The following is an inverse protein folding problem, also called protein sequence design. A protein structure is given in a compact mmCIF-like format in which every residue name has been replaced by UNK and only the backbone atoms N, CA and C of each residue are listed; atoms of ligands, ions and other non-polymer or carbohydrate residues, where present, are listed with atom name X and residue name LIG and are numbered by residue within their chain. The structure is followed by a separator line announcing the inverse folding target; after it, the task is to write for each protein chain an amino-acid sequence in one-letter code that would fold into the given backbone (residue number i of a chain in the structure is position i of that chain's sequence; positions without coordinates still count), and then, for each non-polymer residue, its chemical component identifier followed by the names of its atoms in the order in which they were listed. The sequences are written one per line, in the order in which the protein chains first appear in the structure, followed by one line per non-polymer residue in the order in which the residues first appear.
data_IF_462756908139
#
_entry.id   IF_462756908139
#
_cell.length_a   1.000
_cell.length_b   1.000
_cell.length_c   1.000
_cell.angle_alpha   90.00
_cell.angle_beta   90.00
_cell.angle_gamma   90.00
#
_symmetry.space_group_name_H-M   'P 1'
#
loop_
_entity.id
_entity.type
_entity.pdbx_description
1 polymer ?
#
# COMPACT_ATOMS: atom_id res chain seq x y z
N UNK A 1 -0.15 0.89 -0.70
CA UNK A 1 0.60 0.69 -1.45
C UNK A 1 0.30 1.40 -2.56
N UNK A 2 1.82 1.69 -3.31
CA UNK A 2 1.83 2.55 -4.96
C UNK A 2 0.99 2.01 -5.60
N UNK A 3 -0.35 2.87 -6.38
CA UNK A 3 -1.07 2.18 -7.14
C UNK A 3 -0.66 3.42 -8.83
N UNK A 4 -1.24 3.11 -9.88
CA UNK A 4 -0.97 4.16 -11.01
C UNK A 4 -1.07 5.64 -10.36
N UNK A 5 -2.12 6.04 -9.38
CA UNK A 5 -2.19 7.69 -9.23
C UNK A 5 -1.42 8.18 -8.67
N UNK A 6 -0.41 7.04 -7.94
CA UNK A 6 0.80 7.57 -7.08
C UNK A 6 2.26 7.24 -7.96
N UNK A 7 2.48 6.76 -8.62
CA UNK A 7 3.60 6.60 -9.70
C UNK A 7 3.97 7.42 -9.77
N UNK A 8 5.14 7.78 -9.49
CA UNK A 8 6.27 8.97 -10.00
C UNK A 8 6.26 10.56 -9.32
N UNK A 9 5.17 10.52 -8.14
CA UNK A 9 4.98 11.44 -6.93
C UNK A 9 5.82 11.08 -5.80
N UNK A 10 6.41 12.46 -5.35
CA UNK A 10 7.24 12.18 -4.29
C UNK A 10 6.77 11.95 -2.96
N UNK A 11 7.37 11.60 -2.22
CA UNK A 11 6.80 11.50 -0.62
C UNK A 11 7.21 12.12 0.33
N UNK A 12 6.94 12.66 1.41
CA UNK A 12 7.47 13.41 2.56
C UNK A 12 8.65 12.63 3.02
N UNK A 13 9.50 13.71 4.05
CA UNK A 13 10.27 12.89 4.85
C UNK A 13 9.57 11.54 6.10
N UNK A 14 8.28 12.29 6.11
CA UNK A 14 7.73 11.27 7.36
C UNK A 14 7.02 9.97 6.60
N UNK A 15 7.12 9.73 5.37
CA UNK A 15 6.76 8.44 4.69
C UNK A 15 7.94 7.55 3.90
N UNK A 16 7.80 6.55 4.64
CA UNK A 16 8.60 5.17 4.59
C UNK A 16 8.54 4.85 3.59
N UNK A 17 9.81 4.52 2.32
CA UNK A 17 9.24 3.89 1.18
C UNK A 17 9.96 2.36 1.73
N UNK A 18 8.76 1.37 1.33
CA UNK A 18 9.55 -0.16 1.25
C UNK A 18 9.30 -0.85 -0.10
N UNK A 19 10.54 -1.12 0.07
CA UNK A 19 11.34 -2.06 -1.48
C UNK A 19 10.72 -3.16 -1.68
N UNK A 20 10.40 -4.37 -2.02
CA UNK A 20 10.95 -5.36 -2.07
C UNK A 20 11.66 -6.38 -2.86
N UNK A 21 12.47 -7.16 -2.38
CA UNK A 21 13.06 -8.09 -3.45
C UNK A 21 11.92 -9.36 -4.41
N UNK A 22 11.26 -8.74 -5.45
CA UNK A 22 10.50 -9.19 -5.71
C UNK A 22 11.16 -11.04 -6.25
N UNK A 23 12.32 -11.46 -6.11
CA UNK A 23 12.80 -12.70 -6.67
C UNK A 23 12.31 -13.59 -5.29
N UNK A 24 12.48 -13.19 -4.52
CA UNK A 24 12.51 -13.36 -2.66
C UNK A 24 10.99 -13.64 -1.97
N UNK A 25 10.29 -12.22 -2.69
CA UNK A 25 8.60 -12.02 -2.04
C UNK A 25 7.99 -11.11 -2.96
N UNK A 26 6.91 -11.56 -2.77
CA UNK A 26 5.91 -11.03 -3.52
C UNK A 26 5.52 -9.34 -2.60
N UNK A 27 5.86 -7.96 -3.71
CA UNK A 27 4.83 -6.97 -2.60
C UNK A 27 3.77 -7.09 -2.23
N UNK A 28 2.74 -7.64 -2.83
CA UNK A 28 1.24 -7.82 -2.50
C UNK A 28 1.22 -8.40 -1.37
N UNK A 29 1.92 -9.38 -1.46
CA UNK A 29 2.32 -10.19 0.22
C UNK A 29 2.40 -9.87 1.36
N UNK A 30 3.48 -8.75 1.23
CA UNK A 30 3.92 -7.97 2.41
C UNK A 30 2.96 -7.03 2.76
N UNK A 31 2.31 -6.35 1.85
CA UNK A 31 1.45 -5.38 2.01
C UNK A 31 0.17 -5.86 2.86
N UNK A 32 0.04 -7.18 2.41
CA UNK A 32 -1.38 -8.05 3.33
C UNK A 32 -0.99 -8.38 4.39
N UNK A 33 0.39 -8.70 4.58
CA UNK A 33 0.82 -8.96 5.78
C UNK A 33 0.59 -7.75 6.63
N UNK A 34 1.09 -6.39 6.06
CA UNK A 34 1.34 -5.05 7.17
C UNK A 34 0.29 -4.32 7.42
N UNK A 35 -0.52 -4.64 6.38
CA UNK A 35 -2.05 -3.91 6.42
C UNK A 35 -3.18 -4.77 7.24
N UNK A 36 -2.76 -5.77 7.78
CA UNK A 36 -3.37 -6.72 8.68
C UNK A 36 -3.71 -5.94 10.01
N UNK A 37 -4.78 -5.96 10.54
CA UNK A 37 -5.39 -5.45 12.11
C UNK A 37 -4.12 -5.63 12.77
N UNK A 38 -4.80 -7.33 12.45
CA UNK A 38 -3.99 -8.33 13.73
C UNK A 38 -2.80 -8.93 13.68
N UNK A 39 -2.07 -8.88 12.93
CA UNK A 39 -0.62 -9.04 12.59
C UNK A 39 0.50 -8.07 12.28
N UNK A 40 -0.10 -6.96 11.19
CA UNK A 40 1.23 -5.87 10.63
C UNK A 40 1.05 -4.94 11.48
N UNK A 41 -0.38 -4.49 12.37
CA UNK A 41 -0.64 -3.71 13.57
C UNK A 41 0.40 -3.72 14.18
N UNK A 42 0.52 -5.30 15.05
CA UNK A 42 1.32 -5.43 16.10
C UNK A 42 2.51 -5.64 15.65
N UNK A 43 3.37 -5.74 14.49
CA UNK A 43 4.62 -5.89 14.09
C UNK A 43 5.12 -4.02 14.03
N UNK A 44 4.36 -3.15 13.55
CA UNK A 44 4.62 -2.08 13.62
C UNK A 44 4.67 -0.91 14.96
N UNK A 45 3.80 -1.38 15.69
CA UNK A 45 3.27 -0.99 16.73
C UNK A 45 4.43 -1.33 17.91
N UNK A 46 5.22 -2.60 17.65
CA UNK A 46 6.68 -2.74 18.68
C UNK A 46 7.97 -1.27 17.95
N UNK A 47 7.71 -0.81 16.84
CA UNK A 47 8.58 0.23 16.46
C UNK A 47 8.46 1.82 17.42
N UNK A 48 7.04 1.98 17.47
CA UNK A 48 6.60 3.06 18.29
C UNK A 48 7.20 2.69 19.29
N UNK A 49 6.81 2.02 20.22
CA UNK A 49 6.57 1.53 21.65
C UNK A 49 8.56 1.44 22.34
N UNK A 50 9.38 1.24 20.95
CA UNK A 50 10.30 1.63 21.17
C UNK A 50 11.38 3.26 21.13
N UNK A 51 10.31 3.55 20.59
CA UNK A 51 10.45 4.55 19.70
C UNK A 51 10.72 6.22 21.09
N UNK A 52 11.59 7.43 21.29
CA UNK A 52 11.61 7.91 22.00
C UNK A 52 10.47 9.22 21.49
N UNK A 53 9.84 9.03 20.33
CA UNK A 53 9.05 9.86 19.54
C UNK A 53 7.64 9.08 18.79
N UNK A 54 7.16 9.41 18.47
CA UNK A 54 5.92 8.22 17.80
C UNK A 54 6.18 8.32 16.27
N UNK A 55 7.58 7.56 15.83
CA UNK A 55 7.91 7.95 14.21
C UNK A 55 8.56 6.73 14.54
N UNK A 56 7.83 5.71 13.42
CA UNK A 56 8.82 4.17 13.00
C UNK A 56 10.00 4.29 12.00
N UNK A 57 11.12 4.22 12.52
CA UNK A 57 12.08 4.43 11.43
C UNK A 57 12.47 3.51 10.53
N UNK A 58 13.24 3.60 9.57
CA UNK A 58 13.34 2.78 8.41
C UNK A 58 14.45 1.72 9.24
N UNK A 59 15.10 1.91 10.28
CA UNK A 59 15.74 0.67 10.33
C UNK A 59 15.32 -0.23 11.29
N UNK A 60 14.13 0.19 12.12
CA UNK A 60 12.95 -0.86 12.45
C UNK A 60 12.24 -1.76 11.43
N UNK A 61 11.36 -0.88 10.07
CA UNK A 61 11.18 -1.52 9.43
C UNK A 61 11.52 -2.36 8.61
N UNK A 62 13.13 -2.23 8.79
CA UNK A 62 13.65 -3.60 8.27
C UNK A 62 14.40 -4.29 8.52
N UNK A 63 13.77 -4.82 10.13
CA UNK A 63 14.35 -5.82 10.86
C UNK A 63 12.79 -6.29 11.00
N UNK A 64 11.66 -5.55 10.49
CA UNK A 64 10.35 -6.30 11.18
C UNK A 64 10.46 -7.79 10.08
N UNK A 65 9.99 -8.80 11.15
CA UNK A 65 9.97 -10.52 10.79
C UNK A 65 8.62 -10.32 9.64
N UNK A 66 8.59 -10.77 8.66
CA UNK A 66 7.33 -11.52 7.98
C UNK A 66 7.11 -12.72 7.84
N UNK A 67 6.47 -13.06 8.53
CA UNK A 67 5.90 -14.89 8.53
C UNK A 67 5.56 -14.66 6.92
N UNK A 68 6.68 -15.90 6.83
CA UNK A 68 6.65 -16.51 5.42
C UNK A 68 5.63 -18.12 5.62
N UNK A 69 4.34 -18.62 4.43
CA UNK A 69 3.65 -19.57 4.63
C UNK A 69 4.71 -20.41 3.34
N UNK A 70 3.69 -21.28 2.93
CA UNK A 70 3.80 -21.95 1.53
C UNK A 70 3.84 -21.31 0.19
N UNK A 71 4.39 -21.44 -0.56
CA UNK A 71 4.78 -20.77 -2.48
C UNK A 71 3.06 -20.29 -2.40
N UNK A 72 2.48 -21.76 -2.32
CA UNK A 72 1.03 -21.80 -3.31
C UNK A 72 0.53 -20.93 -2.80
N UNK A 73 0.59 -20.55 -1.29
CA UNK A 73 -0.58 -19.97 -0.39
C UNK A 73 -0.50 -18.41 -0.62
N UNK A 74 1.15 -18.02 -0.19
CA UNK A 74 1.41 -16.79 -0.28
C UNK A 74 1.22 -16.31 -1.57
N UNK A 75 1.17 -17.11 -2.82
CA UNK A 75 0.78 -16.50 -4.25
C UNK A 75 -0.92 -16.19 -4.56
N UNK A 76 -1.33 -17.04 -3.74
CA UNK A 76 -3.23 -16.88 -3.36
C UNK A 76 -3.38 -15.52 -2.70
N UNK A 77 -2.81 -15.20 -1.92
CA UNK A 77 -2.69 -14.19 -1.19
C UNK A 77 -2.86 -12.62 -2.15
N UNK A 78 -1.09 -12.85 -2.35
CA UNK A 78 -0.70 -11.59 -3.71
C UNK A 78 -1.63 -11.40 -4.42
N UNK A 79 -2.36 -12.64 -5.14
CA UNK A 79 -2.99 -12.42 -6.27
C UNK A 79 -4.59 -11.69 -6.44
N UNK A 80 -4.85 -12.11 -5.17
CA UNK A 80 -6.06 -11.14 -4.55
C UNK A 80 -6.26 -9.92 -4.11
N UNK A 81 -4.84 -9.51 -3.36
CA UNK A 81 -4.41 -8.57 -3.33
C UNK A 81 -4.24 -7.81 -4.39
N UNK A 82 -3.66 -7.93 -5.39
CA UNK A 82 -3.32 -7.79 -6.71
C UNK A 82 -4.67 -7.43 -7.88
N UNK A 83 -5.59 -8.13 -7.63
CA UNK A 83 -7.22 -7.85 -7.95
C UNK A 83 -8.07 -6.93 -7.27
N UNK A 84 -7.59 -6.52 -5.98
CA UNK A 84 -7.92 -5.48 -5.54
C UNK A 84 -7.79 -3.91 -5.69
N UNK A 85 -6.30 -4.47 -5.65
CA UNK A 85 -5.76 -2.80 -6.15
C UNK A 85 -6.39 -2.68 -7.43
N UNK A 86 -6.11 -3.37 -8.40
CA UNK A 86 -6.93 -3.09 -9.56
C UNK A 86 -7.97 -2.87 -10.05
N UNK A 87 -8.46 -3.18 -9.26
CA UNK A 87 -10.23 -2.81 -9.13
C UNK A 87 -10.17 -1.42 -8.45
N UNK A 88 -9.66 -0.87 -7.40
CA UNK A 88 -9.53 0.10 -6.62
C UNK A 88 -8.96 1.21 -7.67
N UNK A 89 -8.02 1.31 -8.13
CA UNK A 89 -7.89 1.52 -9.34
C UNK A 89 -8.50 2.37 -10.88
N UNK A 90 -9.34 1.30 -11.01
CA UNK A 90 -10.28 1.16 -12.17
C UNK A 90 -11.27 2.34 -11.32
N UNK A 91 -11.85 2.11 -10.27
CA UNK A 91 -12.87 2.37 -9.49
C UNK A 91 -12.52 4.10 -9.20
N UNK A 92 -11.32 4.27 -9.50
CA UNK A 92 -10.63 6.12 -9.14
C UNK A 92 -10.49 6.54 -10.55
N UNK A 93 -10.40 5.43 -10.93
CA UNK A 93 -10.29 6.47 -13.05
C UNK A 93 -11.87 6.40 -13.29
N UNK A 94 -12.64 5.92 -13.20
CA UNK A 94 -14.29 5.84 -13.33
C UNK A 94 -14.58 7.27 -12.40
N UNK A 95 -13.88 7.62 -11.17
CA UNK A 95 -14.60 8.77 -10.24
C UNK A 95 -14.28 9.55 -10.93
N UNK A 96 -13.23 9.59 -11.16
CA UNK A 96 -12.27 10.93 -11.65
C UNK A 96 -13.00 11.48 -13.04
N UNK A 97 -12.87 10.45 -14.25
CA UNK A 97 -13.42 10.96 -15.38
C UNK A 97 -14.82 11.60 -15.15
N UNK A 98 -15.76 11.15 -14.25
CA UNK A 98 -17.47 11.60 -13.76
C UNK A 98 -17.25 12.67 -13.61
N UNK A 99 -16.17 13.16 -12.84
CA UNK A 99 -15.89 14.37 -11.98
C UNK A 99 -15.60 15.31 -13.21
N UNK A 100 -15.12 14.85 -14.33
CA UNK A 100 -14.53 16.13 -15.22
C UNK A 100 -15.49 16.39 -16.06
N UNK A 101 -16.93 15.12 -16.21
CA UNK A 101 -17.71 15.13 -16.92
C UNK A 101 -18.50 16.44 -16.33
N UNK A 102 -19.18 15.68 -15.15
CA UNK A 102 -19.68 17.40 -14.47
C UNK A 102 -19.22 18.48 -14.38
N UNK A 103 -17.92 19.16 -14.29
CA UNK A 103 -17.53 19.97 -14.59
C UNK A 103 -17.69 20.39 -15.80
N UNK A 104 -17.68 19.81 -16.80
CA UNK A 104 -17.80 20.29 -18.12
C UNK A 104 -19.02 20.98 -18.62
N UNK A 105 -20.04 19.67 -17.90
CA UNK A 105 -21.32 20.33 -18.23
C UNK A 105 -21.77 21.93 -17.67
N UNK A 106 -21.31 21.84 -16.62
CA UNK A 106 -21.86 22.97 -15.32
C UNK A 106 -21.30 24.18 -16.18
N UNK A 107 -19.84 24.01 -16.49
CA UNK A 107 -18.95 25.01 -17.43
C UNK A 107 -19.53 25.43 -18.22
N UNK A 108 -20.13 24.91 -19.27
CA UNK A 108 -20.46 24.73 -20.60
C UNK A 108 -22.28 25.07 -20.42
N UNK A 109 -22.75 25.00 -19.73
CA UNK A 109 -24.24 25.13 -19.27
C UNK A 109 -24.80 26.76 -18.75
N UNK A 110 -23.39 27.57 -19.14
CA UNK A 110 -24.28 28.84 -19.10
C UNK A 110 -24.42 29.69 -20.51
#
# INVERSE_FOLDING_TARGET
MVNEQMAGKMVTEHVIRVVCDKEQIDPYYVYAILASDKIGRQLLDKGIYASVVDHISPQFVSTIPIPRLKPEKEKEIADKIREAESARAKANRIMANEIDCVENIIINAK
#
